data_IF_300908444107
#
_entry.id   IF_300908444107
#
_cell.length_a   1.000
_cell.length_b   1.000
_cell.length_c   1.000
_cell.angle_alpha   90.00
_cell.angle_beta   90.00
_cell.angle_gamma   90.00
#
_symmetry.space_group_name_H-M   'P 1'
#
loop_
_entity.id
_entity.type
_entity.pdbx_description
1 polymer ?
#
# COMPACT_ATOMS: atom_id res chain seq x y z
N UNK A 1 14.82 -17.62 5.04
CA UNK A 1 13.79 -17.03 5.58
C UNK A 1 12.50 -17.48 5.73
N UNK A 2 12.08 -17.19 6.74
CA UNK A 2 10.26 -17.66 7.21
C UNK A 2 8.92 -16.47 6.49
N UNK A 3 8.39 -16.50 5.92
CA UNK A 3 7.36 -15.89 5.82
C UNK A 3 5.64 -16.17 6.24
N UNK A 4 5.62 -16.67 7.67
CA UNK A 4 4.48 -17.04 8.09
C UNK A 4 3.29 -16.38 8.37
N UNK A 5 3.61 -15.06 8.40
CA UNK A 5 2.97 -13.98 8.53
C UNK A 5 2.76 -12.86 7.57
N UNK A 6 1.28 -12.18 7.79
CA UNK A 6 1.37 -11.29 7.26
C UNK A 6 1.88 -10.03 7.31
N UNK A 7 2.58 -9.46 8.71
CA UNK A 7 3.51 -8.88 9.07
C UNK A 7 4.99 -9.42 8.58
N UNK A 8 5.19 -10.21 8.69
CA UNK A 8 7.02 -11.19 7.93
C UNK A 8 6.90 -10.55 6.97
N UNK A 9 5.71 -11.01 5.59
CA UNK A 9 5.65 -10.75 4.42
C UNK A 9 6.04 -9.25 4.59
N UNK A 10 5.67 -8.21 5.07
CA UNK A 10 5.06 -6.96 4.93
C UNK A 10 6.93 -6.58 5.20
N UNK A 11 7.16 -6.96 6.09
CA UNK A 11 8.93 -6.58 6.52
C UNK A 11 9.98 -7.32 5.31
N UNK A 12 9.24 -8.42 4.61
CA UNK A 12 10.11 -8.78 4.17
C UNK A 12 10.23 -8.01 2.51
N UNK A 13 9.69 -7.00 2.17
CA UNK A 13 9.41 -6.04 1.25
C UNK A 13 10.53 -5.33 1.40
N UNK A 14 11.00 -5.22 -0.38
CA UNK A 14 12.78 -4.59 -0.11
C UNK A 14 13.85 -5.09 0.28
N UNK A 15 13.50 -6.51 0.66
CA UNK A 15 14.53 -6.99 1.39
C UNK A 15 15.31 -7.65 -0.10
N UNK A 16 16.57 -8.23 -0.23
CA UNK A 16 17.41 -8.67 -1.60
C UNK A 16 17.46 -9.71 -0.65
N UNK A 17 17.04 -10.96 -1.79
CA UNK A 17 16.96 -12.33 -1.65
C UNK A 17 17.42 -12.99 -2.53
N UNK A 18 17.73 -14.73 -2.06
CA UNK A 18 17.63 -15.70 -3.39
C UNK A 18 16.89 -16.57 -3.02
N UNK A 19 16.23 -17.12 -4.18
CA UNK A 19 14.87 -17.69 -3.93
C UNK A 19 15.32 -19.25 -4.80
N UNK A 20 14.74 -20.29 -3.69
CA UNK A 20 15.62 -21.34 -4.77
C UNK A 20 13.80 -22.05 -5.38
N UNK A 21 13.71 -22.51 -6.61
CA UNK A 21 12.18 -22.68 -7.17
C UNK A 21 12.69 -23.83 -7.54
N UNK A 22 11.03 -24.86 -7.50
CA UNK A 22 11.32 -26.01 -7.63
C UNK A 22 11.41 -26.95 -9.11
N UNK A 23 12.32 -27.56 -9.08
CA UNK A 23 12.48 -28.15 -11.08
C UNK A 23 11.33 -28.23 -11.17
N UNK A 24 10.92 -27.52 -12.68
CA UNK A 24 10.14 -27.45 -13.59
C UNK A 24 9.74 -28.78 -14.19
N UNK A 25 10.53 -29.66 -14.03
CA UNK A 25 10.61 -31.53 -14.70
C UNK A 25 11.12 -32.42 -13.65
N UNK A 26 11.35 -33.52 -13.08
CA UNK A 26 11.71 -34.56 -12.44
C UNK A 26 13.20 -34.83 -12.60
N UNK A 27 13.49 -34.72 -14.09
CA UNK A 27 14.47 -35.23 -14.86
C UNK A 27 15.63 -34.00 -15.20
N UNK A 28 15.10 -32.56 -14.78
CA UNK A 28 16.20 -31.03 -14.57
C UNK A 28 16.90 -31.76 -13.30
N UNK A 29 17.97 -31.48 -13.05
CA UNK A 29 18.67 -31.26 -11.83
C UNK A 29 19.33 -30.26 -11.42
N UNK A 30 19.12 -29.26 -11.95
CA UNK A 30 19.75 -27.87 -11.68
C UNK A 30 18.84 -27.59 -11.18
N UNK A 31 19.11 -27.27 -8.94
CA UNK A 31 18.74 -25.90 -8.45
C UNK A 31 18.28 -24.74 -9.26
N UNK A 32 17.42 -24.46 -9.61
CA UNK A 32 17.29 -22.57 -9.98
C UNK A 32 17.30 -21.96 -8.89
N UNK A 33 17.81 -20.90 -8.79
CA UNK A 33 17.72 -19.99 -7.88
C UNK A 33 17.72 -19.02 -8.36
N UNK A 34 17.13 -17.85 -8.13
CA UNK A 34 16.57 -16.76 -8.64
C UNK A 34 16.53 -15.56 -7.56
N UNK A 35 17.95 -14.31 -7.82
CA UNK A 35 18.09 -13.47 -7.27
C UNK A 35 17.84 -12.13 -7.21
N UNK A 36 16.90 -11.02 -6.18
CA UNK A 36 16.74 -9.80 -6.74
C UNK A 36 15.74 -9.47 -5.46
N UNK A 37 15.03 -8.36 -5.48
CA UNK A 37 14.69 -7.44 -3.96
C UNK A 37 13.11 -7.84 -4.15
N UNK A 38 12.51 -8.37 -3.34
CA UNK A 38 10.96 -8.43 -2.94
C UNK A 38 10.30 -7.14 -3.07
N UNK A 39 9.14 -7.29 -3.68
CA UNK A 39 8.56 -6.10 -4.40
C UNK A 39 7.14 -6.49 -3.82
N UNK A 40 6.99 -6.75 -4.00
CA UNK A 40 5.69 -7.99 -3.35
C UNK A 40 5.06 -9.36 -2.87
N UNK A 41 4.66 -9.52 -1.91
CA UNK A 41 3.95 -10.64 -1.51
C UNK A 41 2.55 -11.26 -1.85
N UNK A 42 1.81 -11.97 -2.26
CA UNK A 42 0.08 -12.40 -2.12
C UNK A 42 0.36 -13.42 -0.76
N UNK A 43 -0.28 -12.71 0.36
CA UNK A 43 -0.63 -13.72 1.28
C UNK A 43 -1.38 -14.59 1.41
N UNK A 44 -2.53 -15.09 0.22
CA UNK A 44 -2.93 -16.25 0.11
C UNK A 44 -2.11 -17.33 -0.66
N UNK A 45 -1.74 -17.11 -2.06
CA UNK A 45 -0.94 -18.10 -2.52
C UNK A 45 0.79 -17.86 -2.24
N UNK A 46 1.61 -16.90 -1.65
CA UNK A 46 2.26 -17.26 -1.04
C UNK A 46 3.15 -16.35 -2.37
N UNK A 47 2.78 -16.13 -3.55
CA UNK A 47 3.60 -15.71 -4.76
C UNK A 47 4.24 -14.31 -4.49
N UNK A 48 5.42 -14.24 -5.19
CA UNK A 48 6.33 -13.18 -5.06
C UNK A 48 6.35 -12.65 -6.33
N UNK A 49 6.84 -11.31 -6.01
CA UNK A 49 6.79 -10.25 -7.27
C UNK A 49 8.60 -9.53 -6.75
N UNK A 50 9.85 -10.24 -7.76
CA UNK A 50 10.68 -10.04 -7.07
C UNK A 50 11.22 -9.05 -8.52
N UNK A 51 12.25 -8.00 -7.81
CA UNK A 51 12.67 -7.03 -8.72
C UNK A 51 14.29 -6.96 -9.49
N UNK A 52 14.93 -7.84 -10.44
CA UNK A 52 15.97 -8.27 -10.88
C UNK A 52 16.88 -7.33 -10.93
N UNK A 53 18.17 -6.94 -10.92
CA UNK A 53 19.54 -6.17 -11.74
C UNK A 53 20.05 -6.69 -12.46
N UNK A 54 20.52 -6.12 -13.29
CA UNK A 54 21.26 -6.39 -14.37
C UNK A 54 22.84 -5.29 -14.37
N UNK A 55 23.88 -5.66 -14.11
CA UNK A 55 24.85 -4.31 -14.34
C UNK A 55 24.74 -3.42 -13.36
N UNK A 56 23.76 -3.62 -12.28
CA UNK A 56 23.34 -2.72 -11.12
C UNK A 56 22.33 -1.50 -11.37
N UNK A 57 21.61 -1.95 -13.22
CA UNK A 57 20.18 -1.33 -13.09
C UNK A 57 19.12 -2.20 -13.12
N UNK A 58 17.82 -1.56 -12.33
CA UNK A 58 16.79 -2.88 -12.45
C UNK A 58 16.42 -2.79 -13.61
N UNK A 59 16.07 -4.19 -14.23
CA UNK A 59 16.66 -4.68 -15.61
C UNK A 59 14.38 -5.03 -15.58
N UNK A 60 13.72 -5.64 -14.56
CA UNK A 60 12.65 -6.15 -14.83
C UNK A 60 11.97 -6.92 -13.60
N UNK A 61 10.78 -6.90 -13.46
CA UNK A 61 10.50 -7.65 -12.01
C UNK A 61 9.85 -8.75 -12.67
N UNK A 62 10.13 -9.51 -11.85
CA UNK A 62 10.07 -11.61 -12.10
C UNK A 62 8.34 -11.78 -11.02
N UNK A 63 7.40 -12.52 -11.66
CA UNK A 63 6.40 -13.14 -10.88
C UNK A 63 6.78 -14.55 -10.74
N UNK A 64 7.14 -14.50 -9.25
CA UNK A 64 7.32 -16.37 -9.14
C UNK A 64 5.69 -16.88 -8.20
N UNK A 65 5.54 -18.22 -8.69
CA UNK A 65 4.18 -18.31 -7.99
C UNK A 65 4.74 -18.80 -6.87
N UNK A 66 3.84 -19.24 -6.05
CA UNK A 66 4.15 -19.39 -4.51
C UNK A 66 4.78 -21.42 -4.49
N UNK A 67 3.96 -21.78 -5.12
CA UNK A 67 3.89 -23.56 -5.14
C UNK A 67 5.14 -23.74 -5.76
N UNK A 68 5.83 -22.64 -6.58
CA UNK A 68 6.98 -22.95 -6.87
C UNK A 68 8.31 -22.99 -6.21
N UNK A 69 7.85 -22.23 -5.36
CA UNK A 69 9.02 -21.74 -4.16
C UNK A 69 9.30 -22.76 -3.21
N UNK A 70 10.58 -23.35 -3.20
CA UNK A 70 11.20 -24.28 -2.24
C UNK A 70 11.53 -23.47 -0.99
N UNK A 71 12.42 -22.45 -1.01
CA UNK A 71 13.08 -21.45 0.42
C UNK A 71 13.52 -20.09 -0.08
N UNK A 72 13.48 -19.42 0.61
CA UNK A 72 14.15 -18.16 0.67
C UNK A 72 14.86 -17.40 1.42
N UNK A 73 16.08 -17.30 0.68
CA UNK A 73 17.32 -17.08 1.53
C UNK A 73 17.66 -15.81 1.62
N UNK A 74 18.11 -15.04 2.80
CA UNK A 74 18.26 -13.38 2.77
C UNK A 74 19.25 -13.08 2.81
N UNK A 75 19.62 -12.47 1.83
CA UNK A 75 21.21 -11.87 1.28
C UNK A 75 21.93 -10.67 1.86
N UNK A 76 20.95 -10.84 2.64
CA UNK A 76 21.94 -9.22 3.99
C UNK A 76 22.89 -9.52 4.74
N UNK A 77 23.39 -11.03 4.80
CA UNK A 77 24.14 -11.40 5.22
C UNK A 77 25.64 -11.66 4.73
N UNK A 78 25.43 -11.71 2.71
CA UNK A 78 26.33 -12.74 2.17
C UNK A 78 27.21 -11.44 1.22
N UNK A 79 27.91 -12.09 0.40
CA UNK A 79 29.16 -11.45 -0.01
C UNK A 79 28.70 -10.25 -0.90
N UNK A 80 27.22 -10.16 -1.25
CA UNK A 80 26.63 -9.28 -2.64
C UNK A 80 26.15 -8.03 -1.49
N UNK A 81 26.33 -7.96 -0.09
CA UNK A 81 25.50 -6.99 0.72
C UNK A 81 26.21 -5.42 0.78
N UNK A 82 26.99 -5.49 0.51
CA UNK A 82 28.29 -4.41 0.52
C UNK A 82 27.98 -3.27 -1.00
N UNK A 83 28.14 -4.33 -2.22
CA UNK A 83 28.82 -3.72 -3.56
C UNK A 83 27.91 -3.46 -4.26
N UNK A 84 26.52 -3.06 -3.80
CA UNK A 84 25.69 -2.28 -4.75
C UNK A 84 23.86 -2.06 -3.88
N UNK A 85 24.07 -0.51 -4.33
CA UNK A 85 22.95 0.09 -3.43
C UNK A 85 20.96 -0.34 -3.92
N UNK A 86 20.99 -1.59 -4.13
CA UNK A 86 19.65 -2.19 -4.44
C UNK A 86 18.74 -2.05 -3.46
N UNK A 87 18.82 -2.12 -2.49
CA UNK A 87 17.85 -1.52 -1.50
C UNK A 87 17.31 -0.12 -1.46
N UNK A 88 18.19 0.87 -1.37
CA UNK A 88 17.81 2.23 -2.04
C UNK A 88 16.87 2.23 -3.28
N UNK A 89 17.59 1.66 -4.09
CA UNK A 89 16.65 1.40 -5.91
C UNK A 89 15.56 0.93 -5.70
N UNK A 90 15.34 0.18 -5.00
CA UNK A 90 13.99 -0.64 -4.48
C UNK A 90 12.72 0.34 -3.87
N UNK A 91 13.92 1.05 -2.82
CA UNK A 91 12.66 1.62 -1.93
C UNK A 91 12.05 2.87 -2.71
N UNK A 92 12.91 3.41 -3.73
CA UNK A 92 12.72 4.49 -4.70
C UNK A 92 11.74 4.16 -5.87
N UNK A 93 11.68 2.76 -6.36
CA UNK A 93 10.91 2.37 -6.75
C UNK A 93 9.45 1.88 -6.47
N UNK A 94 9.52 1.82 -5.01
CA UNK A 94 8.24 1.63 -4.02
C UNK A 94 7.83 2.70 -3.79
N UNK A 95 8.25 3.96 -3.66
CA UNK A 95 8.00 5.36 -3.13
C UNK A 95 7.22 5.95 -4.54
N UNK A 96 7.91 5.73 -5.21
CA UNK A 96 7.85 5.99 -6.62
C UNK A 96 6.25 5.36 -7.39
N UNK A 97 5.93 3.91 -6.90
CA UNK A 97 4.99 3.65 -7.39
C UNK A 97 3.87 4.21 -6.40
N UNK A 98 4.09 4.27 -5.05
CA UNK A 98 3.22 4.27 -4.17
C UNK A 98 2.66 5.97 -4.65
N UNK A 99 3.72 6.84 -4.74
CA UNK A 99 3.05 8.11 -5.08
C UNK A 99 2.41 8.84 -6.33
N UNK A 100 2.41 7.48 -7.97
CA UNK A 100 2.04 7.42 -8.78
C UNK A 100 0.62 6.92 -9.15
N UNK A 101 0.41 5.72 -8.01
CA UNK A 101 -0.55 4.67 -8.58
C UNK A 101 -1.47 4.91 -6.91
N UNK A 102 -0.83 4.82 -5.69
CA UNK A 102 -1.86 5.02 -4.60
C UNK A 102 -1.93 6.52 -4.52
N UNK A 103 -3.39 6.73 -4.58
CA UNK A 103 -3.83 8.12 -4.30
C UNK A 103 -3.99 8.24 -2.88
N UNK A 104 -2.75 7.93 -2.20
CA UNK A 104 -3.22 8.51 -1.03
C UNK A 104 -3.14 10.05 -1.24
N UNK A 105 -4.10 10.67 -1.65
CA UNK A 105 -3.96 12.10 -1.52
C UNK A 105 -5.05 12.87 -0.39
N UNK A 106 -3.86 13.26 0.79
CA UNK A 106 -4.55 14.23 1.38
C UNK A 106 -4.51 14.29 3.08
N UNK A 107 -4.08 13.04 3.50
CA UNK A 107 -3.82 12.52 5.15
C UNK A 107 -2.27 13.36 5.55
N UNK A 108 -1.27 13.80 4.69
CA UNK A 108 -0.02 13.79 5.10
C UNK A 108 0.67 15.10 4.74
N UNK A 109 0.16 16.36 4.94
CA UNK A 109 0.29 17.61 3.95
C UNK A 109 -0.53 18.56 4.66
N UNK A 110 -1.66 18.12 5.11
CA UNK A 110 -2.27 19.48 5.46
C UNK A 110 -2.17 19.70 6.24
N UNK A 111 -1.76 20.76 7.11
CA UNK A 111 -1.57 21.80 8.12
C UNK A 111 -2.90 21.50 9.02
N UNK A 112 -2.52 21.53 10.62
CA UNK A 112 -3.72 21.28 11.57
C UNK A 112 -4.66 22.52 11.52
N UNK A 113 -4.51 23.45 11.16
CA UNK A 113 -5.10 24.42 10.77
C UNK A 113 -6.35 24.08 9.74
N UNK A 114 -5.51 24.09 9.00
CA UNK A 114 -6.15 23.49 7.07
C UNK A 114 -7.60 22.10 7.92
N UNK A 115 -7.18 21.66 8.39
CA UNK A 115 -8.07 20.18 9.02
C UNK A 115 -9.36 21.25 9.31
N UNK A 116 -9.21 21.86 10.89
CA UNK A 116 -9.74 22.50 11.29
C UNK A 116 -10.55 23.33 10.63
N UNK A 117 -9.89 24.14 9.66
CA UNK A 117 -11.16 24.69 8.84
C UNK A 117 -12.09 24.32 7.79
N UNK A 118 -11.36 23.28 7.66
CA UNK A 118 -12.23 22.22 6.59
C UNK A 118 -13.34 21.52 7.49
N UNK A 119 -13.00 20.80 8.63
CA UNK A 119 -14.10 20.74 9.92
C UNK A 119 -14.86 21.64 10.25
N UNK A 120 -14.99 23.32 10.55
CA UNK A 120 -15.55 23.77 10.70
C UNK A 120 -16.64 24.19 9.68
N UNK A 121 -16.14 24.51 8.20
CA UNK A 121 -16.72 24.38 7.29
C UNK A 121 -18.17 23.01 6.59
N UNK A 122 -17.14 22.15 7.02
CA UNK A 122 -18.89 21.28 7.01
C UNK A 122 -19.40 21.04 8.01
N UNK A 123 -19.30 21.53 9.24
CA UNK A 123 -20.13 21.79 9.93
C UNK A 123 -21.52 22.79 10.02
N UNK A 124 -21.11 23.78 9.63
CA UNK A 124 -21.51 24.93 8.62
C UNK A 124 -22.30 24.35 7.80
N UNK A 125 -21.77 23.80 7.08
CA UNK A 125 -22.64 23.31 6.17
C UNK A 125 -24.03 22.73 6.01
N UNK A 126 -23.24 21.60 7.01
CA UNK A 126 -24.26 20.47 7.84
C UNK A 126 -25.66 21.27 8.48
N UNK A 127 -25.21 22.38 9.72
CA UNK A 127 -26.14 22.97 10.43
C UNK A 127 -27.00 24.08 9.09
N UNK A 128 -26.53 24.36 7.82
CA UNK A 128 -27.39 25.29 6.94
C UNK A 128 -28.19 24.36 6.74
N UNK A 129 -27.78 23.02 6.50
CA UNK A 129 -28.69 22.24 5.14
C UNK A 129 -29.53 21.43 6.17
N UNK A 130 -29.59 21.36 7.28
CA UNK A 130 -30.67 20.73 8.74
C UNK A 130 -30.38 19.18 8.85
N UNK A 131 -29.45 18.80 8.49
CA UNK A 131 -28.94 17.39 8.36
C UNK A 131 -28.32 17.55 9.27
N UNK A 132 -29.29 16.14 10.29
CA UNK A 132 -28.85 15.89 11.38
C UNK A 132 -27.65 15.07 11.75
N UNK A 133 -26.13 15.55 12.31
CA UNK A 133 -25.07 14.85 12.47
C UNK A 133 -24.76 13.94 14.02
N UNK A 134 -23.77 13.63 13.98
CA UNK A 134 -22.87 13.20 15.09
C UNK A 134 -21.41 13.16 15.00
N UNK A 135 -21.05 13.85 16.29
CA UNK A 135 -19.44 13.83 16.34
C UNK A 135 -19.02 12.90 17.19
N UNK A 136 -18.40 12.23 16.64
CA UNK A 136 -17.53 10.86 17.64
C UNK A 136 -16.27 11.86 18.13
N UNK A 137 -15.55 11.00 19.24
CA UNK A 137 -14.30 11.58 19.97
C UNK A 137 -13.05 11.28 19.33
N UNK A 138 -13.09 10.52 18.03
CA UNK A 138 -12.13 9.70 17.22
C UNK A 138 -11.94 11.44 15.97
N UNK A 139 -13.04 12.17 15.97
CA UNK A 139 -13.20 13.29 14.95
C UNK A 139 -14.15 12.89 13.88
N UNK A 140 -14.50 11.51 13.75
CA UNK A 140 -15.55 11.17 12.92
C UNK A 140 -16.72 11.61 13.17
N UNK A 141 -17.03 12.29 12.04
CA UNK A 141 -18.22 13.14 11.85
C UNK A 141 -19.21 12.37 11.11
N UNK A 142 -20.91 11.49 11.79
CA UNK A 142 -21.10 10.63 11.45
C UNK A 142 -23.03 11.58 10.76
N UNK A 143 -23.39 11.13 9.44
CA UNK A 143 -24.39 11.76 8.98
C UNK A 143 -25.32 11.19 8.72
N UNK A 144 -26.43 10.44 9.11
CA UNK A 144 -27.44 9.49 8.43
C UNK A 144 -26.72 7.68 8.53
N UNK A 145 -26.38 7.51 7.71
CA UNK A 145 -25.81 6.32 7.19
C UNK A 145 -23.76 6.70 6.79
N UNK A 146 -23.70 7.87 6.48
CA UNK A 146 -22.43 8.20 6.03
C UNK A 146 -21.54 9.03 7.55
N UNK A 147 -20.48 8.13 6.80
CA UNK A 147 -19.55 8.32 7.87
C UNK A 147 -18.28 9.32 7.21
N UNK A 148 -17.91 10.64 7.78
CA UNK A 148 -16.87 11.46 7.33
C UNK A 148 -15.31 11.48 8.12
N UNK A 149 -14.24 11.34 7.71
CA UNK A 149 -13.17 11.09 8.44
C UNK A 149 -12.06 12.11 7.85
N UNK A 150 -11.55 13.04 8.86
CA UNK A 150 -10.57 13.70 8.25
C UNK A 150 -9.65 13.79 7.31
N UNK A 151 -8.85 14.23 6.73
CA UNK A 151 -9.26 15.56 6.27
C UNK A 151 -10.33 16.27 6.10
N UNK A 152 -11.90 15.84 6.18
CA UNK A 152 -13.28 15.99 5.22
C UNK A 152 -13.32 16.48 4.35
N UNK A 153 -12.75 15.77 3.42
CA UNK A 153 -12.94 15.59 1.58
C UNK A 153 -14.11 14.50 1.34
N UNK A 154 -14.61 14.84 -0.14
CA UNK A 154 -15.42 13.81 -0.46
C UNK A 154 -15.31 12.42 -0.75
N UNK A 155 -13.75 12.25 -0.61
CA UNK A 155 -13.10 10.92 -1.03
C UNK A 155 -12.58 10.06 0.82
N UNK A 156 -13.04 11.07 1.92
CA UNK A 156 -12.96 10.91 3.07
C UNK A 156 -14.24 10.55 3.90
N UNK A 157 -15.05 10.06 2.81
CA UNK A 157 -16.45 9.50 3.50
C UNK A 157 -17.11 7.81 2.93
N UNK A 158 -17.22 7.43 3.97
CA UNK A 158 -17.54 5.80 3.92
C UNK A 158 -19.01 5.65 4.34
N UNK A 159 -19.42 4.74 3.57
CA UNK A 159 -21.15 4.44 3.96
C UNK A 159 -20.96 2.56 3.25
N UNK A 160 -22.17 1.54 4.06
CA UNK A 160 -22.38 0.65 3.25
C UNK A 160 -23.42 0.95 2.41
N UNK A 161 -24.44 2.07 2.51
CA UNK A 161 -25.39 2.33 1.53
C UNK A 161 -24.46 3.53 0.45
N UNK A 162 -24.39 2.90 -1.12
CA UNK A 162 -23.35 3.28 -2.06
C UNK A 162 -24.43 4.43 -2.21
N UNK A 163 -25.85 4.38 -2.65
CA UNK A 163 -26.53 5.06 -2.91
C UNK A 163 -26.05 6.90 -2.08
N UNK A 164 -26.43 6.61 -1.02
CA UNK A 164 -26.19 7.48 -0.02
C UNK A 164 -25.09 8.21 0.26
N UNK A 165 -23.68 7.59 -0.12
CA UNK A 165 -22.67 7.79 -0.36
C UNK A 165 -22.30 8.83 -1.37
N UNK A 166 -22.51 8.55 -2.52
CA UNK A 166 -22.71 8.92 -4.03
C UNK A 166 -23.41 10.39 -3.54
N UNK A 167 -24.67 10.56 -3.44
CA UNK A 167 -25.52 12.09 -2.69
C UNK A 167 -24.45 12.85 -2.39
N UNK A 168 -23.66 12.28 -0.80
CA UNK A 168 -23.32 13.03 -0.17
C UNK A 168 -22.40 13.65 -0.28
N UNK A 169 -21.24 12.41 -1.34
CA UNK A 169 -19.72 13.38 -1.87
C UNK A 169 -20.65 14.53 -2.76
N UNK A 170 -21.45 14.38 -3.53
CA UNK A 170 -21.41 15.59 -4.28
C UNK A 170 -22.32 17.13 -3.58
N UNK A 171 -22.70 16.37 -2.39
CA UNK A 171 -23.12 17.56 -1.74
C UNK A 171 -21.58 18.05 -0.96
N UNK A 172 -21.21 17.26 -0.12
CA UNK A 172 -19.38 17.79 0.31
C UNK A 172 -18.88 18.64 -0.58
N UNK A 173 -18.83 18.42 -1.73
CA UNK A 173 -18.33 18.93 -3.28
C UNK A 173 -18.52 20.17 -3.19
N UNK A 174 -20.08 20.71 -3.06
CA UNK A 174 -20.34 21.81 -2.78
C UNK A 174 -20.37 22.55 -1.50
N UNK A 175 -19.38 22.14 -0.54
CA UNK A 175 -19.69 23.08 0.60
C UNK A 175 -17.79 23.41 0.43
N UNK A 176 -17.16 23.03 -0.27
CA UNK A 176 -15.90 23.66 -0.49
C UNK A 176 -15.71 24.39 -1.74
N UNK A 177 -16.26 24.85 -2.22
CA UNK A 177 -16.59 25.89 -3.46
C UNK A 177 -16.87 27.13 -2.76
#
# INVERSE_FOLDING_TARGET
MELNSAMEMLEAIGKPVEIDILPLNKKSKSDSSISGNIVAIDPDSRSVGLLQFHGGKSSHVVYIPGASIKEIHDLNDGPFGDNMNYREKTSGLIKFIEKTFVKTEHAENLDETEITERRQKLLKFLDNSSLPYQSQNDGTITVGAVKIRPPYSEDTCFSENQLALGRFRKLISQAFV
#
